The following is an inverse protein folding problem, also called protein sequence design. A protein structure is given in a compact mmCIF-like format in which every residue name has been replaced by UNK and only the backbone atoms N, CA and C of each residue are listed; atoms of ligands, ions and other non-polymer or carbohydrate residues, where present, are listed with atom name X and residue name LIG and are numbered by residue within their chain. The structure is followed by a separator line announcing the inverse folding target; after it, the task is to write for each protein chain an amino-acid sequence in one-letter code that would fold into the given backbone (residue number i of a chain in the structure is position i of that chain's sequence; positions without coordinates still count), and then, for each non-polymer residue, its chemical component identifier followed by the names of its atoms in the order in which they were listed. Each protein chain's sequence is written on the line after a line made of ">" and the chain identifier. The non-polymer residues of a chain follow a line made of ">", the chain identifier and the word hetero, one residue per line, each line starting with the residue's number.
data_IF_298776309813
#
_entry.id   IF_298776309813
#
_cell.length_a   1.000
_cell.length_b   1.000
_cell.length_c   1.000
_cell.angle_alpha   90.00
_cell.angle_beta   90.00
_cell.angle_gamma   90.00
#
_symmetry.space_group_name_H-M   'P 1'
#
loop_
_entity.id
_entity.type
_entity.pdbx_description
1 polymer ?
#
# COMPACT_ATOMS: atom_id res chain seq x y z
N UNK A 1 20.67 11.09 -8.62
CA UNK A 1 19.08 9.83 -9.13
C UNK A 1 19.56 9.25 -7.80
N UNK A 2 18.46 9.00 -6.84
CA UNK A 2 18.08 9.19 -5.35
C UNK A 2 18.41 7.60 -5.64
N UNK A 3 18.72 7.38 -4.30
CA UNK A 3 18.82 5.83 -3.85
C UNK A 3 18.79 5.58 -2.26
N UNK A 4 18.28 4.44 -2.13
CA UNK A 4 17.91 4.96 -0.36
C UNK A 4 16.30 4.76 -0.18
N UNK A 5 15.45 3.98 -1.01
CA UNK A 5 14.38 4.17 -0.84
C UNK A 5 13.60 2.85 -1.50
N UNK A 6 12.71 2.55 -1.09
CA UNK A 6 12.15 1.53 -1.20
C UNK A 6 10.43 2.00 -1.16
N UNK A 7 10.18 0.77 -2.17
CA UNK A 7 8.29 0.94 -2.65
C UNK A 7 7.64 0.09 -1.98
N UNK A 8 6.48 0.81 -1.45
CA UNK A 8 5.44 0.24 -0.92
C UNK A 8 4.40 -0.08 -1.82
N UNK A 9 3.86 -1.40 -1.20
CA UNK A 9 2.63 -1.76 -1.81
C UNK A 9 1.46 -2.07 -1.21
N UNK A 10 0.44 -1.17 -1.36
CA UNK A 10 -0.98 -1.93 -0.79
C UNK A 10 -2.02 -2.25 -1.09
N UNK A 11 -2.53 -3.50 -0.70
CA UNK A 11 -3.74 -3.58 -2.02
C UNK A 11 -4.57 -4.39 -0.97
N UNK A 12 -5.73 -3.56 -1.10
CA UNK A 12 -6.77 -3.27 -0.16
C UNK A 12 -8.61 -3.07 -0.51
N UNK A 13 -9.33 -3.36 0.32
CA UNK A 13 -10.42 -3.29 -0.43
C UNK A 13 -10.35 -1.69 -1.20
N UNK A 14 -11.83 -1.90 -1.94
CA UNK A 14 -11.42 -0.05 -2.79
C UNK A 14 -12.36 0.27 -1.74
N UNK A 15 -12.10 1.62 -1.91
CA UNK A 15 -12.32 3.01 -0.63
C UNK A 15 -11.32 3.11 0.38
N UNK A 16 -10.29 2.22 0.80
CA UNK A 16 -9.89 2.57 2.09
C UNK A 16 -8.45 3.35 1.69
N UNK A 17 -8.19 3.69 0.56
CA UNK A 17 -7.24 4.69 0.73
C UNK A 17 -6.56 5.60 0.89
N UNK A 18 -7.76 6.74 1.50
CA UNK A 18 -7.15 7.74 2.48
C UNK A 18 -6.99 7.36 3.38
N UNK A 19 -7.62 6.33 4.04
CA UNK A 19 -6.69 5.02 5.70
C UNK A 19 -5.50 5.43 5.64
N UNK A 20 -5.12 4.41 4.42
CA UNK A 20 -3.62 4.68 3.82
C UNK A 20 -2.68 5.72 3.77
N UNK A 21 -3.27 6.16 3.29
CA UNK A 21 -2.30 7.70 3.28
C UNK A 21 -2.05 8.31 4.56
N UNK A 22 -3.38 8.24 4.95
CA UNK A 22 -3.33 9.14 6.50
C UNK A 22 -2.32 8.30 7.15
N UNK A 23 -2.24 6.83 7.05
CA UNK A 23 -1.13 6.44 8.49
C UNK A 23 -0.51 6.47 8.13
N UNK A 24 0.57 6.44 6.12
CA UNK A 24 1.51 6.98 5.84
C UNK A 24 2.29 7.82 5.94
N UNK A 25 1.61 8.59 6.13
CA UNK A 25 1.54 10.00 6.18
C UNK A 25 1.88 10.90 7.66
N UNK A 26 1.37 9.91 8.80
CA UNK A 26 1.78 10.31 10.14
C UNK A 26 3.42 9.86 10.09
N UNK A 27 3.98 8.32 9.45
CA UNK A 27 5.07 8.13 9.36
C UNK A 27 6.37 8.94 8.85
N UNK A 28 5.97 9.94 7.99
CA UNK A 28 7.01 10.08 7.56
C UNK A 28 6.60 10.57 5.90
N UNK A 29 5.57 9.84 5.17
CA UNK A 29 5.49 9.47 3.85
C UNK A 29 4.85 10.93 3.39
N UNK A 30 5.63 11.04 1.73
CA UNK A 30 4.79 12.42 1.26
C UNK A 30 3.69 12.41 0.24
N UNK A 31 3.75 11.35 -0.40
CA UNK A 31 2.38 11.21 -0.99
C UNK A 31 2.69 9.97 -1.81
N UNK A 32 1.73 9.19 -2.39
CA UNK A 32 1.43 7.79 -3.02
C UNK A 32 0.23 8.33 -4.31
N UNK A 33 0.38 7.05 -5.14
CA UNK A 33 -0.20 6.57 -6.15
C UNK A 33 -1.16 5.51 -6.36
N UNK A 34 -3.14 6.05 -6.48
CA UNK A 34 -3.27 5.18 -6.47
C UNK A 34 -4.02 4.61 -7.62
N UNK A 35 -3.74 3.19 -7.35
CA UNK A 35 -4.38 2.61 -9.00
C UNK A 35 -5.76 1.55 -8.87
N UNK A 36 -6.51 1.83 -9.26
CA UNK A 36 -7.98 0.60 -9.73
C UNK A 36 -7.48 -0.64 -9.62
N UNK A 37 -7.95 -1.43 -8.76
CA UNK A 37 -7.64 -3.21 -9.62
C UNK A 37 -8.59 -4.09 -9.05
N UNK A 38 -8.11 -5.05 -9.49
CA UNK A 38 -9.51 -6.81 -9.50
C UNK A 38 -8.76 -7.24 -8.28
N UNK A 39 -9.37 -7.91 -7.42
CA UNK A 39 -8.48 -9.17 -6.82
C UNK A 39 -9.55 -10.05 -7.62
N UNK A 40 -8.79 -11.77 -7.68
CA UNK A 40 -9.36 -13.04 -7.67
C UNK A 40 -10.45 -13.43 -6.47
N UNK A 41 -11.62 -13.29 -6.93
CA UNK A 41 -12.24 -14.20 -5.55
C UNK A 41 -12.31 -14.68 -5.33
N UNK A 42 -12.59 -15.64 -4.30
CA UNK A 42 -12.26 -17.14 -4.18
C UNK A 42 -13.27 -18.06 -4.06
N UNK A 43 -14.13 -18.07 -5.09
CA UNK A 43 -15.66 -18.27 -4.99
C UNK A 43 -16.04 -20.00 -4.15
N UNK A 44 -15.12 -20.74 -3.85
CA UNK A 44 -15.66 -21.56 -3.11
C UNK A 44 -15.59 -20.94 -1.67
N UNK A 45 -14.86 -20.10 -1.56
CA UNK A 45 -15.01 -19.83 -0.13
C UNK A 45 -16.21 -19.13 0.29
N UNK A 46 -16.52 -18.14 -0.86
CA UNK A 46 -18.22 -17.73 -0.62
C UNK A 46 -19.29 -18.35 -0.69
N UNK A 47 -19.48 -19.56 -2.05
CA UNK A 47 -20.19 -20.25 -1.49
C UNK A 47 -20.19 -21.23 -0.35
N UNK A 48 -19.01 -21.64 0.61
CA UNK A 48 -18.99 -22.25 1.80
C UNK A 48 -19.53 -21.51 2.91
N UNK A 49 -19.17 -20.77 2.91
CA UNK A 49 -19.33 -19.48 4.26
C UNK A 49 -20.21 -18.87 3.77
N UNK A 50 -21.08 -18.53 2.74
CA UNK A 50 -22.33 -17.97 2.20
C UNK A 50 -21.48 -16.26 2.30
N UNK A 51 -20.21 -15.77 2.34
CA UNK A 51 -20.05 -14.42 2.39
C UNK A 51 -19.76 -13.74 1.27
N UNK A 52 -19.95 -12.66 0.99
CA UNK A 52 -19.48 -12.08 0.08
C UNK A 52 -18.52 -11.62 -0.33
N UNK A 53 -17.42 -11.68 -0.94
CA UNK A 53 -15.91 -11.01 -0.93
C UNK A 53 -16.14 -10.13 -2.46
N UNK A 54 -15.76 -8.67 -1.55
CA UNK A 54 -15.49 -7.64 -2.59
C UNK A 54 -14.12 -7.81 -3.96
N UNK A 55 -14.24 -7.90 -5.28
CA UNK A 55 -13.30 -8.37 -5.75
C UNK A 55 -12.75 -6.65 -6.23
N UNK A 56 -13.15 -5.75 -5.72
CA UNK A 56 -12.97 -4.47 -6.00
C UNK A 56 -11.83 -4.32 -5.57
N UNK A 57 -10.49 -3.50 -5.66
CA UNK A 57 -9.38 -3.10 -5.05
C UNK A 57 -8.91 -2.02 -5.10
N UNK A 58 -7.84 -1.25 -4.38
CA UNK A 58 -7.02 -0.41 -4.90
C UNK A 58 -5.63 -0.75 -4.56
N UNK A 59 -4.90 -0.40 -5.22
CA UNK A 59 -3.27 -0.72 -5.21
C UNK A 59 -2.99 1.03 -4.64
N UNK A 60 -2.33 1.08 -3.34
CA UNK A 60 -1.78 1.96 -3.13
C UNK A 60 -0.10 1.77 -2.96
N UNK A 61 0.64 2.89 -4.05
CA UNK A 61 1.74 2.86 -3.91
C UNK A 61 2.18 3.92 -3.62
N UNK A 62 3.23 3.69 -2.62
CA UNK A 62 4.60 4.71 -2.20
C UNK A 62 5.92 4.42 -2.02
N UNK A 63 6.66 5.54 -2.43
CA UNK A 63 8.15 5.77 -2.62
C UNK A 63 8.37 6.20 -0.97
N UNK A 64 9.04 5.59 0.02
CA UNK A 64 9.79 5.79 0.91
C UNK A 64 10.73 5.57 1.15
N UNK A 65 11.63 6.24 1.90
CA UNK A 65 13.00 6.26 2.58
C UNK A 65 12.61 5.14 2.75
N UNK A 66 14.51 4.44 2.90
CA UNK A 66 14.70 2.79 3.74
C UNK A 66 14.57 2.73 5.39
N UNK A 67 14.61 4.12 6.22
CA UNK A 67 14.72 4.16 7.04
C UNK A 67 13.75 4.01 7.83
N UNK A 68 12.20 4.37 6.99
CA UNK A 68 11.20 4.32 7.46
C UNK A 68 10.26 3.23 7.07
N UNK A 69 10.48 2.70 6.04
CA UNK A 69 9.55 1.76 5.48
C UNK A 69 9.27 0.65 6.80
N UNK A 70 9.47 0.31 7.62
CA UNK A 70 8.81 -1.24 8.45
C UNK A 70 7.92 -0.17 9.18
N UNK A 71 8.17 1.28 9.19
CA UNK A 71 7.01 1.71 10.18
C UNK A 71 6.19 2.31 9.22
N UNK A 72 5.96 2.18 8.14
CA UNK A 72 5.12 2.44 7.31
C UNK A 72 4.15 1.46 7.24
N UNK A 73 5.27 0.06 6.82
CA UNK A 73 4.27 -1.36 6.86
C UNK A 73 3.45 -1.40 7.88
N UNK A 74 4.26 -0.93 9.49
CA UNK A 74 3.55 -1.68 10.00
C UNK A 74 1.89 -0.84 10.36
N UNK A 75 2.13 0.92 9.78
CA UNK A 75 1.12 1.49 10.12
C UNK A 75 -0.11 0.99 9.31
N UNK A 76 0.17 0.79 8.03
CA UNK A 76 -0.74 0.18 6.90
C UNK A 76 -1.49 -1.21 7.70
N UNK A 77 -1.10 -1.85 8.09
CA UNK A 77 -1.62 -3.10 8.70
C UNK A 77 -1.81 -3.10 9.50
N UNK A 78 -1.96 -2.01 10.52
CA UNK A 78 -2.82 -1.54 12.05
C UNK A 78 -3.93 -1.13 11.37
N UNK A 79 -3.74 -0.43 10.29
CA UNK A 79 -4.96 0.38 9.79
C UNK A 79 -5.87 -0.12 8.70
N UNK A 80 -4.98 -0.81 8.05
CA UNK A 80 -6.46 -1.72 6.71
C UNK A 80 -6.13 -3.01 6.53
N UNK A 81 -5.41 -3.58 7.60
CA UNK A 81 -5.08 -4.99 7.48
C UNK A 81 -5.98 -5.92 7.64
N UNK A 82 -5.67 -7.51 7.28
CA UNK A 82 -6.21 -8.46 6.81
C UNK A 82 -7.96 -8.11 8.31
N UNK A 83 -7.26 -8.35 9.08
CA UNK A 83 -8.62 -8.26 10.41
C UNK A 83 -9.15 -7.00 10.05
N UNK A 84 -9.17 -6.36 9.24
CA UNK A 84 -9.92 -4.91 8.99
C UNK A 84 -10.74 -5.03 8.01
N UNK A 85 -11.72 -4.08 7.49
CA UNK A 85 -12.56 -3.79 6.85
C UNK A 85 -12.14 -3.50 5.77
N UNK A 86 -10.57 -2.54 5.63
CA UNK A 86 -9.71 -2.50 4.74
C UNK A 86 -9.17 -4.15 3.65
N UNK A 87 -9.47 -5.26 4.32
CA UNK A 87 -8.47 -6.31 4.09
C UNK A 87 -7.55 -6.24 3.57
N UNK A 88 -6.51 -5.55 4.14
CA UNK A 88 -5.14 -5.11 2.97
C UNK A 88 -4.07 -6.22 3.80
N UNK A 89 -3.10 -6.24 2.56
CA UNK A 89 -1.93 -6.76 2.56
C UNK A 89 -0.96 -5.53 2.07
N UNK A 90 0.15 -5.91 2.45
CA UNK A 90 1.18 -4.41 2.46
C UNK A 90 2.64 -5.43 2.52
N UNK A 91 3.35 -4.69 0.99
CA UNK A 91 4.61 -5.33 0.55
C UNK A 91 5.82 -4.45 0.80
N UNK A 92 7.14 -4.85 0.46
CA UNK A 92 7.87 -3.41 -0.17
C UNK A 92 8.95 -4.34 -1.09
N UNK A 93 9.27 -3.27 -2.23
CA UNK A 93 10.36 -3.86 -2.73
C UNK A 93 11.82 -2.80 -3.32
N UNK A 94 13.13 -3.07 -2.75
CA UNK A 94 13.66 -2.42 -3.23
C UNK A 94 13.86 -1.15 -4.36
N UNK A 95 14.24 -0.30 -4.23
CA UNK A 95 14.28 0.92 -5.20
C UNK A 95 15.83 1.26 -5.63
N UNK A 96 16.05 0.37 -7.13
CA UNK A 96 17.66 1.16 -7.30
C UNK A 96 18.11 2.33 -7.48
N UNK A 97 17.52 2.93 -7.85
CA UNK A 97 17.33 4.62 -8.78
C UNK A 97 16.23 5.03 -9.11
N UNK A 98 15.55 5.96 -8.65
CA UNK A 98 14.70 6.75 -8.68
C UNK A 98 15.04 8.29 -9.42
N UNK A 99 14.43 9.25 -10.05
CA UNK A 99 13.91 10.42 -10.53
C UNK A 99 13.03 11.28 -10.33
N UNK A 100 13.24 11.82 -10.03
CA UNK A 100 12.14 13.10 -9.40
C UNK A 100 11.39 13.17 -7.96
N UNK A 101 12.32 12.42 -7.04
CA UNK A 101 11.90 12.22 -5.57
C UNK A 101 12.31 13.36 -5.01
N UNK A 102 13.14 14.48 -5.18
CA UNK A 102 13.33 14.95 -5.12
C UNK A 102 14.03 16.59 -5.97
N UNK A 103 14.65 17.72 -5.65
CA UNK A 103 14.53 18.89 -6.20
C UNK A 103 15.34 18.89 -6.99
N UNK A 104 16.51 18.27 -7.49
CA UNK A 104 17.05 17.76 -8.27
C UNK A 104 17.39 15.97 -8.58
N UNK A 105 18.06 16.22 -10.05
CA UNK A 105 18.68 14.78 -10.05
C UNK A 105 18.83 13.98 -9.13
N UNK A 106 19.75 14.99 -8.33
CA UNK A 106 20.92 13.88 -7.76
C UNK A 106 20.40 13.38 -6.51
N UNK A 107 19.20 13.54 -5.93
CA UNK A 107 17.76 13.53 -5.09
C UNK A 107 17.48 11.92 -5.72
#
# INVERSE_FOLDING_TARGET
>A
MSKGYEMVFAIINSGYSEEVMEAVKACGATGGTVINARGTANLEAEKFFGISISSEKEIVMIIVKKDIKDSVLKAIYEKVGLSTPGQGIAFSLPVDEAVGLGKTLEE
#
